data_IF_083214715659
#
_entry.id   IF_083214715659
#
_cell.length_a   1.000
_cell.length_b   1.000
_cell.length_c   1.000
_cell.angle_alpha   90.00
_cell.angle_beta   90.00
_cell.angle_gamma   90.00
#
_symmetry.space_group_name_H-M   'P 1'
#
loop_
_entity.id
_entity.type
_entity.pdbx_description
1 polymer ?
#
# COMPACT_ATOMS: atom_id res chain seq x y z
N UNK A 1 -16.03 26.02 -19.09
CA UNK A 1 -16.74 24.79 -19.50
C UNK A 1 -16.16 24.00 -18.35
N UNK A 2 -17.28 23.57 -17.47
CA UNK A 2 -16.84 22.59 -16.95
C UNK A 2 -17.29 21.60 -17.59
N UNK A 3 -15.94 20.14 -17.32
CA UNK A 3 -15.49 18.95 -17.35
C UNK A 3 -14.92 18.24 -17.17
N UNK A 4 -15.37 17.02 -15.92
CA UNK A 4 -15.02 16.15 -15.04
C UNK A 4 -14.10 15.61 -15.69
N UNK A 5 -12.48 15.28 -14.89
CA UNK A 5 -11.82 14.64 -15.03
C UNK A 5 -11.52 14.15 -13.84
N UNK A 6 -11.30 13.58 -13.15
CA UNK A 6 -10.80 12.56 -12.02
C UNK A 6 -9.54 11.69 -12.78
N UNK A 7 -8.56 12.19 -12.43
CA UNK A 7 -7.37 11.12 -11.99
C UNK A 7 -5.95 12.20 -11.72
N UNK A 8 -5.42 12.56 -10.50
CA UNK A 8 -3.85 13.16 -10.24
C UNK A 8 -3.41 11.78 -9.64
N UNK A 9 -3.38 10.92 -9.88
CA UNK A 9 -3.13 9.30 -9.86
C UNK A 9 -1.70 8.98 -10.55
N UNK A 10 -1.82 9.41 -11.99
CA UNK A 10 -1.06 8.97 -12.77
C UNK A 10 0.18 9.54 -13.15
N UNK A 11 0.76 10.37 -11.77
CA UNK A 11 2.23 10.31 -11.72
C UNK A 11 3.06 9.95 -11.29
N UNK A 12 3.04 8.67 -11.14
CA UNK A 12 3.97 7.28 -10.74
C UNK A 12 5.36 7.49 -11.62
N UNK A 13 5.37 7.88 -12.57
CA UNK A 13 6.54 7.81 -13.67
C UNK A 13 7.89 8.97 -13.55
N UNK A 14 8.15 9.72 -12.40
CA UNK A 14 9.47 10.47 -13.17
C UNK A 14 10.21 10.12 -11.24
N UNK A 15 9.81 9.97 -10.28
CA UNK A 15 11.02 9.92 -9.74
C UNK A 15 10.89 8.44 -8.22
N UNK A 16 11.70 7.46 -9.49
CA UNK A 16 12.29 6.21 -8.83
C UNK A 16 13.04 6.46 -7.81
N UNK A 17 13.99 7.40 -7.02
CA UNK A 17 14.53 7.84 -6.64
C UNK A 17 14.69 8.85 -5.31
N UNK A 18 13.94 9.23 -4.57
CA UNK A 18 13.97 10.18 -3.26
C UNK A 18 13.60 9.10 -2.68
N UNK A 19 14.86 8.52 -2.07
CA UNK A 19 14.81 8.06 -0.84
C UNK A 19 13.40 7.74 0.28
N UNK A 20 12.92 6.32 0.64
CA UNK A 20 11.83 6.19 1.48
C UNK A 20 12.57 6.32 2.87
N UNK A 21 12.52 7.61 3.22
CA UNK A 21 13.28 7.85 4.35
C UNK A 21 12.35 8.61 5.33
N UNK A 22 11.04 8.60 4.88
CA UNK A 22 9.59 8.80 5.65
C UNK A 22 8.59 7.64 6.18
N UNK A 23 8.14 7.46 7.14
CA UNK A 23 7.09 6.58 7.20
C UNK A 23 5.73 6.56 6.60
N UNK A 24 5.98 8.10 6.31
CA UNK A 24 4.81 8.71 5.13
C UNK A 24 4.56 8.15 3.96
N UNK A 25 5.68 7.67 2.68
CA UNK A 25 5.83 7.02 1.95
C UNK A 25 5.09 5.78 2.01
N UNK A 26 5.33 4.91 3.13
CA UNK A 26 5.13 3.48 3.27
C UNK A 26 3.90 3.28 3.60
N UNK A 27 2.75 3.90 4.25
CA UNK A 27 1.91 4.54 4.96
C UNK A 27 0.87 4.38 3.60
N UNK A 28 1.45 5.40 2.73
CA UNK A 28 0.57 5.64 1.73
C UNK A 28 0.65 4.59 0.88
N UNK A 29 1.74 3.96 0.67
CA UNK A 29 1.98 2.63 -0.64
C UNK A 29 0.43 1.18 0.08
N UNK A 30 0.75 1.45 1.76
CA UNK A 30 0.05 0.29 2.56
C UNK A 30 -1.22 0.49 2.47
N UNK A 31 -1.59 2.11 1.95
CA UNK A 31 -3.31 2.46 1.81
C UNK A 31 -3.63 1.99 0.55
N UNK A 32 -2.43 2.18 -0.76
CA UNK A 32 -2.99 2.02 -2.03
C UNK A 32 -3.11 0.78 -2.25
N UNK A 33 -2.35 -0.34 -1.99
CA UNK A 33 -2.11 -1.56 -1.77
C UNK A 33 -3.32 -2.15 -0.99
N UNK A 34 -3.89 -1.53 -0.25
CA UNK A 34 -5.12 -1.92 1.05
C UNK A 34 -6.40 -1.56 -0.19
N UNK A 35 -6.50 -0.35 -0.77
CA UNK A 35 -7.88 0.25 -1.67
C UNK A 35 -7.29 -0.87 -2.86
N UNK A 36 -6.69 -1.34 -3.83
CA UNK A 36 -6.23 -1.94 -4.76
C UNK A 36 -6.48 -3.36 -4.46
N UNK A 37 -6.50 -3.78 -3.12
CA UNK A 37 -7.00 -5.47 -2.80
C UNK A 37 -7.73 -5.39 -2.09
N UNK A 38 -9.21 -4.93 -2.07
CA UNK A 38 -10.16 -4.84 -1.36
C UNK A 38 -11.14 -6.73 -0.66
N UNK A 39 -10.35 -7.41 -1.60
CA UNK A 39 -10.86 -9.27 -0.95
C UNK A 39 -9.83 -9.46 -0.14
N UNK A 40 -8.55 -9.54 -0.53
CA UNK A 40 -7.48 -9.38 0.95
C UNK A 40 -8.05 -8.41 1.82
N UNK A 41 -8.70 -7.62 1.84
CA UNK A 41 -8.36 -6.78 3.43
C UNK A 41 -10.02 -7.33 3.90
N UNK A 42 -11.09 -7.80 3.18
CA UNK A 42 -12.50 -8.98 3.79
C UNK A 42 -11.49 -10.11 4.35
N UNK A 43 -11.18 -10.83 3.53
CA UNK A 43 -10.61 -11.63 3.92
C UNK A 43 -9.71 -12.23 5.50
N UNK A 44 -8.68 -11.25 5.73
CA UNK A 44 -8.38 -10.68 6.45
C UNK A 44 -8.55 -10.26 7.80
N UNK A 45 -10.09 -9.36 7.27
CA UNK A 45 -11.08 -8.84 8.33
C UNK A 45 -11.85 -10.58 8.82
N UNK A 46 -12.33 -11.53 8.23
CA UNK A 46 -12.71 -12.80 7.98
C UNK A 46 -11.30 -13.82 9.04
N UNK A 47 -10.54 -13.27 9.25
CA UNK A 47 -9.29 -14.04 10.09
C UNK A 47 -8.07 -14.53 9.76
N UNK A 48 -8.40 -14.16 8.41
CA UNK A 48 -7.19 -15.09 7.41
C UNK A 48 -5.99 -14.54 7.67
N UNK A 49 -5.35 -15.11 8.27
CA UNK A 49 -3.46 -14.48 8.34
C UNK A 49 -3.32 -14.10 6.74
N UNK A 50 -2.85 -15.25 6.54
CA UNK A 50 -2.54 -15.50 4.52
C UNK A 50 -3.14 -14.18 4.00
N UNK A 51 -3.70 -13.18 4.12
CA UNK A 51 -4.40 -11.99 3.71
C UNK A 51 -3.32 -10.88 3.85
N UNK A 52 -2.56 -11.28 4.99
CA UNK A 52 -2.02 -9.72 5.51
C UNK A 52 -0.55 -10.19 5.09
N UNK A 53 -0.15 -11.63 4.66
CA UNK A 53 1.42 -11.81 3.91
C UNK A 53 0.77 -11.64 2.55
N UNK A 54 0.23 -12.16 1.66
CA UNK A 54 -0.36 -10.99 0.76
C UNK A 54 -0.02 -9.60 0.69
N UNK A 55 -0.78 -8.65 1.20
CA UNK A 55 -0.55 -7.64 1.17
C UNK A 55 0.83 -7.04 1.37
N UNK A 56 1.17 -7.76 2.19
CA UNK A 56 2.71 -7.46 2.88
C UNK A 56 3.40 -7.45 1.81
N UNK A 57 3.23 -8.68 1.05
CA UNK A 57 4.46 -9.06 0.03
C UNK A 57 4.00 -8.03 -1.30
N UNK A 58 2.79 -7.83 -1.42
CA UNK A 58 2.45 -6.10 -2.54
C UNK A 58 3.50 -5.02 -2.13
N UNK A 59 3.24 -4.97 -1.03
CA UNK A 59 3.84 -3.36 -0.76
C UNK A 59 5.48 -3.67 -0.50
N UNK A 60 6.06 -4.80 -0.26
CA UNK A 60 7.47 -5.01 -0.84
C UNK A 60 7.64 -5.07 -2.03
N UNK A 61 6.89 -5.40 -2.84
CA UNK A 61 7.05 -5.35 -4.54
C UNK A 61 7.00 -4.11 -5.16
N UNK A 62 5.70 -3.41 -4.63
CA UNK A 62 5.55 -1.80 -4.77
C UNK A 62 7.10 -1.02 -4.32
N UNK A 63 7.83 -1.22 -3.11
CA UNK A 63 8.57 -0.44 -2.83
C UNK A 63 9.85 -1.33 -3.22
N UNK A 64 9.77 -1.57 -4.03
CA UNK A 64 11.06 -2.31 -4.78
C UNK A 64 12.28 -2.85 -3.79
N UNK A 65 11.37 -3.56 -2.70
CA UNK A 65 12.50 -4.46 -1.36
C UNK A 65 12.87 -3.52 -0.68
N UNK A 66 12.48 -2.15 -0.22
CA UNK A 66 12.86 -1.04 -0.08
C UNK A 66 12.15 -1.27 2.01
N UNK A 67 11.29 -1.64 1.82
CA UNK A 67 10.23 -1.46 3.11
C UNK A 67 10.92 -2.66 3.90
N UNK A 68 10.80 -2.09 5.41
CA UNK A 68 10.47 -3.67 6.18
C UNK A 68 9.38 -4.17 6.39
N UNK A 69 9.19 -5.44 6.52
CA UNK A 69 8.39 -6.36 6.09
C UNK A 69 7.43 -6.35 7.44
N UNK A 70 8.42 -6.22 8.76
CA UNK A 70 7.69 -5.61 10.10
C UNK A 70 7.20 -4.56 10.13
N UNK A 71 7.27 -3.71 10.04
CA UNK A 71 6.82 -2.34 9.51
C UNK A 71 5.52 -2.23 8.87
N UNK A 72 5.81 -2.55 7.43
CA UNK A 72 5.11 -2.67 6.45
C UNK A 72 3.67 -3.81 7.32
N UNK A 73 3.95 -4.76 8.04
CA UNK A 73 2.83 -5.41 8.72
C UNK A 73 2.14 -4.77 9.51
N UNK A 74 2.80 -4.18 10.74
CA UNK A 74 2.81 -3.18 11.40
C UNK A 74 1.66 -1.89 11.09
N UNK A 75 1.97 -1.66 9.77
CA UNK A 75 1.01 -0.20 9.19
C UNK A 75 -0.15 -1.04 8.61
N UNK A 76 -0.21 -2.13 8.05
CA UNK A 76 -1.10 -2.14 7.51
C UNK A 76 -2.19 -3.27 8.25
N UNK A 77 -1.75 -3.28 9.47
CA UNK A 77 -2.12 -4.28 10.91
C UNK A 77 -3.06 -2.59 11.45
N UNK A 78 -2.73 -1.40 11.58
CA UNK A 78 -2.70 -0.03 12.05
C UNK A 78 -4.35 0.15 10.82
N UNK A 79 -3.99 0.00 9.79
CA UNK A 79 -4.80 0.29 8.60
C UNK A 79 -6.44 -0.25 8.63
N UNK A 80 -5.78 -1.88 8.64
CA UNK A 80 -7.26 -2.87 8.95
C UNK A 80 -7.53 -2.60 10.25
N UNK A 81 -6.95 -2.37 11.33
CA UNK A 81 -7.88 -2.19 12.56
C UNK A 81 -9.16 -1.80 12.65
#
# INVERSE_FOLDING_TARGET
>A
MFQTGEDPSDIINQKGLWQMSDASDLEDICRHIVKENPTAVQDYKNGKVASLQFLTGQVMKESRGKANPKVVQEVIKKLLS
#
